data_IF_624081892605
#
_entry.id   IF_624081892605
#
_cell.length_a   1.000
_cell.length_b   1.000
_cell.length_c   1.000
_cell.angle_alpha   90.00
_cell.angle_beta   90.00
_cell.angle_gamma   90.00
#
_symmetry.space_group_name_H-M   'P 1'
#
loop_
_entity.id
_entity.type
_entity.pdbx_description
1 polymer ?
#
# COMPACT_ATOMS: atom_id res chain seq x y z
N UNK A 1 -35.63 -58.42 17.74
CA UNK A 1 -36.12 -58.12 17.13
C UNK A 1 -36.80 -56.66 17.10
N UNK A 2 -36.07 -55.98 15.93
CA UNK A 2 -36.27 -55.78 14.48
C UNK A 2 -36.07 -54.42 13.76
N UNK A 3 -36.08 -53.93 12.67
CA UNK A 3 -36.21 -53.03 12.28
C UNK A 3 -35.00 -51.96 11.96
N UNK A 4 -34.25 -51.76 10.81
CA UNK A 4 -34.24 -51.58 9.64
C UNK A 4 -33.18 -51.15 9.12
N UNK A 5 -32.54 -51.89 7.70
CA UNK A 5 -31.60 -51.63 6.76
C UNK A 5 -32.56 -50.03 5.72
N UNK A 6 -31.90 -49.03 5.37
CA UNK A 6 -32.12 -48.55 4.29
C UNK A 6 -30.84 -48.03 3.64
N UNK A 7 -30.53 -48.00 2.48
CA UNK A 7 -29.20 -48.21 1.37
C UNK A 7 -29.88 -47.06 0.63
N UNK A 8 -29.60 -45.95 0.23
CA UNK A 8 -29.43 -45.48 -1.21
C UNK A 8 -28.74 -44.64 -1.76
N UNK A 9 -27.94 -45.19 -2.41
CA UNK A 9 -26.54 -45.03 -3.40
C UNK A 9 -27.40 -43.73 -4.14
N UNK A 10 -26.76 -42.85 -4.44
CA UNK A 10 -27.17 -41.73 -5.70
C UNK A 10 -25.74 -41.52 -6.32
N UNK A 11 -25.89 -41.97 -7.81
CA UNK A 11 -24.67 -42.22 -8.73
C UNK A 11 -24.87 -41.11 -9.90
N UNK A 12 -23.97 -40.36 -10.48
CA UNK A 12 -24.20 -39.81 -11.78
C UNK A 12 -24.44 -37.86 -11.60
N UNK A 13 -23.59 -37.17 -12.42
CA UNK A 13 -23.63 -36.84 -13.77
C UNK A 13 -23.53 -35.53 -13.28
N UNK A 14 -23.14 -34.44 -13.86
CA UNK A 14 -22.53 -34.12 -15.66
C UNK A 14 -21.58 -33.23 -15.60
N UNK A 15 -20.36 -33.42 -16.95
CA UNK A 15 -19.70 -32.03 -17.18
C UNK A 15 -20.39 -31.11 -17.78
N UNK A 16 -19.63 -29.83 -17.37
CA UNK A 16 -20.01 -28.85 -18.82
C UNK A 16 -18.56 -27.90 -18.79
N UNK A 17 -18.06 -27.60 -20.36
CA UNK A 17 -16.95 -26.59 -20.68
C UNK A 17 -17.31 -25.45 -21.43
N UNK A 18 -17.23 -24.56 -20.57
CA UNK A 18 -17.53 -23.18 -21.09
C UNK A 18 -15.71 -22.63 -21.59
N UNK A 19 -15.22 -22.45 -22.53
CA UNK A 19 -15.35 -21.96 -24.13
C UNK A 19 -14.86 -20.13 -23.87
N UNK A 20 -13.43 -20.05 -24.18
CA UNK A 20 -12.43 -19.34 -24.84
C UNK A 20 -13.75 -17.60 -25.29
N UNK A 21 -13.60 -17.39 -24.93
CA UNK A 21 -12.98 -15.77 -25.83
C UNK A 21 -11.59 -15.44 -25.97
N UNK A 22 -11.15 -15.17 -26.91
CA UNK A 22 -10.00 -14.33 -27.28
C UNK A 22 -10.60 -13.03 -28.30
N UNK A 23 -9.75 -11.74 -27.90
CA UNK A 23 -8.71 -11.31 -28.32
C UNK A 23 -8.87 -10.07 -28.33
N UNK A 24 -7.73 -9.09 -27.88
CA UNK A 24 -6.54 -8.17 -27.98
C UNK A 24 -7.46 -7.09 -27.78
N UNK A 25 -6.75 -5.45 -27.94
CA UNK A 25 -5.12 -5.60 -28.08
C UNK A 25 -5.10 -4.75 -26.71
N UNK A 26 -3.19 -4.64 -26.82
CA UNK A 26 -2.29 -3.56 -26.35
C UNK A 26 -2.87 -2.28 -25.13
N UNK A 27 -1.91 -2.86 -23.92
CA UNK A 27 -1.10 -1.63 -23.35
C UNK A 27 0.07 -2.08 -22.94
N UNK A 28 1.05 -2.38 -23.26
CA UNK A 28 2.57 -2.61 -22.88
C UNK A 28 2.18 -2.50 -21.32
N UNK A 29 3.13 -3.75 -20.50
CA UNK A 29 3.49 -4.15 -18.97
C UNK A 29 4.57 -2.98 -19.50
N UNK A 30 4.58 -1.80 -18.22
CA UNK A 30 5.83 -1.45 -17.74
C UNK A 30 6.34 -1.85 -17.05
N UNK A 31 7.36 -3.05 -17.50
CA UNK A 31 8.20 -3.90 -16.55
C UNK A 31 8.94 -1.83 -16.29
N UNK A 32 8.85 -1.18 -15.28
CA UNK A 32 10.05 -0.60 -14.71
C UNK A 32 9.26 -0.35 -13.13
N UNK A 33 10.14 -0.53 -12.38
CA UNK A 33 10.25 -0.05 -11.09
C UNK A 33 9.13 0.74 -10.45
N UNK A 34 8.12 0.76 -10.30
CA UNK A 34 7.17 1.52 -9.67
C UNK A 34 7.92 1.22 -8.61
N UNK A 35 8.24 2.13 -7.57
CA UNK A 35 9.08 2.93 -6.85
C UNK A 35 8.36 1.79 -5.07
N UNK A 36 8.70 0.71 -4.90
CA UNK A 36 7.57 -0.18 -3.80
C UNK A 36 8.99 0.74 -2.66
N UNK A 37 8.33 1.90 -2.26
CA UNK A 37 9.07 2.56 -0.81
C UNK A 37 7.95 1.68 0.10
N UNK A 38 8.46 0.67 1.03
CA UNK A 38 7.76 0.27 2.47
C UNK A 38 6.23 -0.55 1.94
N UNK A 39 6.14 -0.97 0.43
CA UNK A 39 5.14 -2.45 0.38
C UNK A 39 4.32 -1.50 -0.28
N UNK A 40 3.91 -0.06 -0.46
CA UNK A 40 2.78 0.99 -0.56
C UNK A 40 3.30 0.91 -1.76
N UNK A 41 2.21 0.96 -3.06
CA UNK A 41 2.33 1.32 -4.39
C UNK A 41 2.09 3.01 -4.03
N UNK A 42 2.35 3.71 -5.34
CA UNK A 42 2.35 5.35 -5.11
C UNK A 42 0.97 5.18 -5.95
N UNK A 43 0.44 4.40 -6.57
CA UNK A 43 -1.61 4.60 -6.95
C UNK A 43 -1.80 4.14 -6.18
N UNK A 44 -1.59 3.70 -4.97
CA UNK A 44 -2.25 3.32 -3.38
C UNK A 44 -2.21 4.85 -2.12
N UNK A 45 -1.44 5.58 -3.35
CA UNK A 45 -1.86 6.96 -2.23
C UNK A 45 -2.12 8.26 -3.10
N UNK A 46 -2.85 7.87 -4.44
CA UNK A 46 -2.97 8.87 -5.58
C UNK A 46 -4.39 9.95 -4.63
N UNK A 47 -4.34 10.93 -4.67
CA UNK A 47 -5.90 11.21 -4.06
C UNK A 47 -6.29 12.45 -4.92
N UNK A 48 -7.46 13.13 -4.81
CA UNK A 48 -7.82 14.40 -5.36
C UNK A 48 -8.90 15.43 -4.74
N UNK A 49 -8.45 14.65 -3.43
CA UNK A 49 -9.08 15.57 -1.83
C UNK A 49 -8.48 14.74 -0.80
N UNK A 50 -8.75 15.81 0.46
CA UNK A 50 -8.11 15.20 1.52
C UNK A 50 -8.73 14.25 2.57
N UNK A 51 -10.26 14.42 1.81
CA UNK A 51 -11.41 13.44 2.36
C UNK A 51 -10.97 12.13 2.21
N UNK A 52 -10.26 11.76 0.85
CA UNK A 52 -9.49 10.34 0.42
C UNK A 52 -8.73 10.08 1.08
N UNK A 53 -7.76 10.58 1.75
CA UNK A 53 -6.83 10.18 2.19
C UNK A 53 -7.08 9.78 4.04
N UNK A 54 -6.40 8.85 4.01
CA UNK A 54 -6.23 8.06 5.33
C UNK A 54 -5.07 7.57 6.49
N UNK A 55 -4.68 8.23 7.52
CA UNK A 55 -3.35 7.58 7.67
C UNK A 55 -3.45 6.06 8.51
N UNK A 56 -2.66 5.35 7.70
CA UNK A 56 -1.91 3.38 8.47
C UNK A 56 -1.07 3.48 9.01
N UNK A 57 -0.42 2.72 9.52
CA UNK A 57 0.95 1.75 9.42
C UNK A 57 1.50 1.81 8.25
N UNK A 58 2.75 2.30 8.20
CA UNK A 58 3.66 1.57 7.15
C UNK A 58 4.32 0.14 7.57
N UNK A 59 4.54 0.25 8.36
CA UNK A 59 5.68 -0.92 8.68
C UNK A 59 4.84 -1.25 9.64
N UNK A 60 5.29 -3.16 9.87
CA UNK A 60 4.61 -4.01 10.54
C UNK A 60 4.52 -3.61 12.29
N UNK A 61 5.26 -2.45 12.53
CA UNK A 61 5.18 -2.06 13.96
C UNK A 61 4.55 -1.02 13.79
N UNK A 62 4.26 -0.87 15.31
CA UNK A 62 3.24 0.51 15.46
C UNK A 62 4.47 1.55 16.02
N UNK A 63 3.94 3.04 16.28
CA UNK A 63 5.16 4.17 16.60
C UNK A 63 5.62 3.93 17.76
N UNK A 64 4.67 2.82 18.92
CA UNK A 64 5.39 2.62 19.97
C UNK A 64 6.52 1.52 20.02
N UNK A 65 6.55 0.53 18.94
CA UNK A 65 7.57 0.01 18.70
C UNK A 65 8.38 -0.14 17.29
N UNK A 66 8.97 1.59 17.38
CA UNK A 66 10.19 1.10 16.31
C UNK A 66 9.10 1.35 14.99
N UNK A 67 7.93 1.19 14.32
CA UNK A 67 7.44 1.49 13.51
C UNK A 67 6.98 3.18 12.31
N UNK A 68 6.37 3.33 11.64
CA UNK A 68 6.41 4.44 11.39
C UNK A 68 4.66 4.42 10.58
N UNK A 69 4.41 5.78 10.35
CA UNK A 69 3.30 6.06 9.46
C UNK A 69 2.95 6.43 8.39
N UNK A 70 1.89 6.64 7.49
CA UNK A 70 2.16 6.80 6.32
C UNK A 70 0.66 7.20 5.61
N UNK A 71 -0.11 8.11 4.78
CA UNK A 71 -1.48 8.30 4.27
C UNK A 71 -1.22 7.45 2.92
N UNK A 72 -2.74 6.96 2.82
CA UNK A 72 -2.94 6.38 1.53
C UNK A 72 -4.52 6.60 1.22
N UNK A 73 -5.13 6.21 0.21
CA UNK A 73 -6.56 6.55 -0.02
C UNK A 73 -7.29 5.14 0.38
N UNK A 74 -8.24 5.85 1.06
CA UNK A 74 -8.99 4.81 1.65
C UNK A 74 -9.53 3.78 0.89
N UNK A 75 -9.98 3.98 0.01
CA UNK A 75 -10.37 2.60 -1.13
C UNK A 75 -9.10 1.38 -0.80
N UNK A 76 -8.19 1.76 -0.76
CA UNK A 76 -7.02 0.72 -0.61
C UNK A 76 -7.03 0.35 0.52
N UNK A 77 -7.05 0.94 1.66
CA UNK A 77 -7.14 0.48 3.37
C UNK A 77 -7.55 -1.04 3.56
N UNK A 78 -8.45 -1.30 3.34
CA UNK A 78 -8.59 -3.12 3.60
C UNK A 78 -7.32 -3.92 2.61
N UNK A 79 -7.47 -3.84 1.51
CA UNK A 79 -5.92 -4.45 1.03
C UNK A 79 -4.94 -4.39 1.41
N UNK A 80 -4.76 -3.32 1.62
CA UNK A 80 -3.25 -2.70 2.53
C UNK A 80 -2.75 -3.29 3.77
N UNK A 81 -4.44 -3.27 4.30
CA UNK A 81 -4.67 -4.10 6.10
C UNK A 81 -4.07 -5.24 5.43
N UNK A 82 -4.97 -5.70 4.37
CA UNK A 82 -4.73 -7.62 4.71
C UNK A 82 -3.65 -8.45 3.94
N UNK A 83 -2.41 -7.06 3.21
CA UNK A 83 -1.62 -7.83 2.93
C UNK A 83 -0.05 -7.54 3.75
N UNK A 84 -0.34 -6.77 4.91
CA UNK A 84 0.13 -6.28 5.88
C UNK A 84 -0.22 -7.62 7.18
N UNK A 85 -1.49 -8.00 7.71
CA UNK A 85 -1.67 -8.83 9.01
C UNK A 85 -0.70 -10.19 8.29
N UNK A 86 -0.98 -10.65 6.73
CA UNK A 86 -0.21 -11.14 5.80
C UNK A 86 1.51 -11.69 6.15
N UNK A 87 1.88 -10.14 5.79
CA UNK A 87 3.84 -10.09 5.41
C UNK A 87 4.14 -10.01 7.16
N UNK A 88 3.43 -9.70 8.14
CA UNK A 88 3.94 -9.09 9.42
C UNK A 88 3.37 -10.08 9.91
N UNK A 89 2.97 -11.33 10.26
CA UNK A 89 2.81 -12.07 10.95
C UNK A 89 3.40 -13.13 11.92
N UNK A 90 4.64 -12.98 11.26
CA UNK A 90 6.31 -13.68 11.79
C UNK A 90 7.00 -12.17 12.40
N UNK A 91 6.49 -11.44 12.49
CA UNK A 91 7.54 -9.72 12.64
C UNK A 91 7.57 -9.76 14.20
N UNK A 92 8.85 -9.81 14.91
CA UNK A 92 8.52 -9.41 16.38
C UNK A 92 9.31 -7.84 16.34
N UNK A 93 8.13 -6.83 17.28
CA UNK A 93 8.40 -5.59 17.31
C UNK A 93 9.46 -5.29 18.75
N UNK A 94 10.14 -4.16 18.07
CA UNK A 94 11.14 -4.05 19.27
C UNK A 94 10.27 -2.86 20.39
N UNK A 95 10.14 -3.03 21.51
CA UNK A 95 9.34 -1.91 22.97
C UNK A 95 10.30 -0.68 22.94
N UNK A 96 10.44 -0.20 21.67
CA UNK A 96 11.46 1.38 21.64
C UNK A 96 10.45 2.40 20.75
N UNK A 97 10.14 3.61 21.23
CA UNK A 97 9.35 4.52 20.52
C UNK A 97 9.94 4.55 19.25
N UNK A 98 9.30 4.91 18.28
CA UNK A 98 9.65 5.63 16.61
C UNK A 98 10.05 7.30 16.95
N UNK A 99 11.00 7.50 16.70
CA UNK A 99 11.06 8.97 16.39
C UNK A 99 11.39 9.44 15.25
N UNK A 100 10.35 8.38 14.11
CA UNK A 100 9.77 9.41 13.15
C UNK A 100 8.64 10.42 13.07
N UNK A 101 9.00 11.62 12.00
CA UNK A 101 7.90 12.75 12.15
C UNK A 101 6.34 12.16 12.17
N UNK A 102 6.51 11.30 11.23
CA UNK A 102 5.43 10.72 10.77
C UNK A 102 4.63 10.17 11.93
N UNK A 103 5.13 9.63 13.16
CA UNK A 103 4.23 8.95 13.51
C UNK A 103 3.51 9.98 14.74
N UNK A 104 4.11 11.16 14.85
CA UNK A 104 3.34 12.05 15.07
C UNK A 104 2.70 12.74 14.52
N UNK A 105 2.24 12.23 12.94
CA UNK A 105 1.00 13.00 12.47
C UNK A 105 -0.23 12.67 13.01
N UNK A 106 -1.55 13.25 13.30
CA UNK A 106 -2.80 12.73 13.29
C UNK A 106 -3.78 12.84 12.19
N UNK A 107 -3.34 13.68 11.35
CA UNK A 107 -4.31 14.08 9.80
C UNK A 107 -3.67 13.50 8.94
N UNK A 108 -4.56 13.39 7.71
CA UNK A 108 -3.52 13.54 6.72
C UNK A 108 -4.06 14.23 5.30
N UNK A 109 -3.50 14.62 4.42
CA UNK A 109 -4.28 15.08 3.54
C UNK A 109 -4.01 15.13 1.90
N UNK A 110 -4.53 15.44 0.81
CA UNK A 110 -4.13 15.21 -0.36
C UNK A 110 -2.71 16.60 -0.66
N UNK A 111 -1.80 16.43 -1.12
CA UNK A 111 -0.51 17.29 -1.51
C UNK A 111 0.33 16.65 -2.78
N UNK A 112 -0.63 18.15 -3.85
CA UNK A 112 0.27 17.23 -5.18
C UNK A 112 -0.70 15.75 -5.65
N UNK A 113 -1.84 15.56 -5.59
CA UNK A 113 -2.50 14.22 -5.85
C UNK A 113 -1.74 13.33 -4.99
N UNK A 114 -1.12 13.10 -4.01
CA UNK A 114 -0.75 12.08 -3.22
C UNK A 114 -1.06 12.48 -1.53
N UNK A 115 -1.36 11.59 -1.07
CA UNK A 115 -1.86 11.13 0.31
C UNK A 115 -0.54 11.48 1.10
N UNK A 116 -0.43 12.63 1.82
CA UNK A 116 1.10 12.83 3.03
C UNK A 116 0.61 12.73 4.54
N UNK A 117 0.92 12.22 5.33
CA UNK A 117 0.65 12.55 6.62
C UNK A 117 0.72 14.41 7.11
N UNK A 118 0.25 14.53 7.48
CA UNK A 118 -0.26 16.07 7.71
C UNK A 118 0.34 16.25 9.00
N UNK A 119 1.66 16.67 9.08
CA UNK A 119 2.45 16.71 10.26
C UNK A 119 1.74 18.29 10.88
N UNK A 120 0.96 19.17 10.89
CA UNK A 120 1.02 20.70 11.03
C UNK A 120 1.07 21.03 12.58
N UNK A 121 1.32 19.73 13.40
CA UNK A 121 1.42 20.19 14.64
C UNK A 121 2.90 20.29 15.11
N UNK A 122 3.44 19.74 14.56
CA UNK A 122 4.85 19.66 14.16
C UNK A 122 5.29 21.64 14.04
N UNK A 123 6.17 22.36 14.90
CA UNK A 123 6.95 23.63 14.27
C UNK A 123 7.77 23.08 13.71
N UNK A 124 7.80 22.97 12.07
CA UNK A 124 8.93 23.00 10.83
C UNK A 124 8.86 24.10 10.66
N UNK A 125 10.06 24.91 10.12
CA UNK A 125 10.10 25.60 9.46
C UNK A 125 9.59 25.63 8.20
N UNK A 126 8.55 26.66 7.78
CA UNK A 126 8.11 26.01 5.98
C UNK A 126 8.63 26.17 5.07
N UNK A 127 10.11 25.87 5.08
CA UNK A 127 11.09 25.75 3.91
C UNK A 127 11.03 23.98 3.95
N UNK A 128 10.30 23.69 3.01
CA UNK A 128 10.75 22.77 2.35
C UNK A 128 12.16 23.03 1.25
N UNK A 129 13.53 22.57 1.95
CA UNK A 129 14.24 23.07 0.80
C UNK A 129 13.97 22.20 -0.93
N UNK A 130 13.39 23.23 -1.63
CA UNK A 130 13.15 22.73 -3.06
C UNK A 130 14.50 21.72 -3.10
N UNK A 131 13.90 20.60 -3.57
CA UNK A 131 14.67 19.67 -4.44
C UNK A 131 15.37 20.57 -5.32
N UNK A 132 16.95 20.15 -5.83
CA UNK A 132 17.45 20.95 -6.38
C UNK A 132 17.19 20.48 -7.47
N UNK A 133 16.38 21.06 -8.42
CA UNK A 133 16.72 21.57 -9.67
C UNK A 133 17.52 21.22 -10.54
N UNK A 134 17.62 20.28 -11.04
CA UNK A 134 18.78 19.47 -12.09
C UNK A 134 20.28 19.62 -11.77
N UNK A 135 20.92 18.96 -11.29
CA UNK A 135 22.18 19.19 -11.85
C UNK A 135 22.62 19.03 -12.78
N UNK A 136 22.80 20.83 -13.08
CA UNK A 136 22.91 20.99 -15.04
C UNK A 136 24.55 20.32 -15.05
N UNK A 137 24.98 19.37 -15.96
CA UNK A 137 25.98 19.00 -16.61
C UNK A 137 26.40 20.23 -17.18
N UNK A 138 27.52 21.13 -16.31
CA UNK A 138 27.98 21.70 -16.84
C UNK A 138 29.36 21.39 -18.07
N UNK A 139 29.61 21.87 -19.13
CA UNK A 139 30.51 21.16 -19.92
C UNK A 139 32.41 21.37 -19.42
N UNK A 140 32.47 20.25 -19.13
CA UNK A 140 33.83 20.21 -19.27
C UNK A 140 34.49 20.81 -19.99
N UNK A 141 34.92 22.00 -20.54
CA UNK A 141 36.03 22.30 -21.33
C UNK A 141 37.47 21.33 -21.30
N UNK A 142 37.89 21.03 -22.32
CA UNK A 142 39.46 20.65 -22.05
C UNK A 142 40.18 21.72 -22.37
N UNK A 143 41.42 21.82 -21.82
CA UNK A 143 42.27 22.33 -22.23
C UNK A 143 43.11 21.46 -23.66
#
# INVERSE_FOLDING_TARGET
MGCEQNKTMATGQEVVPSKTEAQEPAAAQPDKASEIFDGIHLKERACSQDADCVLVQANCCSCRAGGSKTAIHRQHLDNIKKRRVEACAEIMCPQVMSTVSSCMATTSKCAEGQCVPDMKHLNFPKKLPSLPRGVGVEKIQTP
#
